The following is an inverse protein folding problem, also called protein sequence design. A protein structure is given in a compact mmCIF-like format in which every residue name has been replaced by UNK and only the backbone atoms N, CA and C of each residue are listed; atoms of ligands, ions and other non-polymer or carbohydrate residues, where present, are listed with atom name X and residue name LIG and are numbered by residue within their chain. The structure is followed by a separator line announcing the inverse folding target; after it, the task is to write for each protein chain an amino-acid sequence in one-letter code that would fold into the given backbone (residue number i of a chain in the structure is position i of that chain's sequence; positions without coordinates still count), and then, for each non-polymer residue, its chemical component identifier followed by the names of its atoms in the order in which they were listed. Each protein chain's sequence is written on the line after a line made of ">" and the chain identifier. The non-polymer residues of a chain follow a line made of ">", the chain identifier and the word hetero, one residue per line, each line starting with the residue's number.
data_IF_011353003192
#
_entry.id   IF_011353003192
#
_cell.length_a   1.000
_cell.length_b   1.000
_cell.length_c   1.000
_cell.angle_alpha   90.00
_cell.angle_beta   90.00
_cell.angle_gamma   90.00
#
_symmetry.space_group_name_H-M   'P 1'
#
loop_
_entity.id
_entity.type
_entity.pdbx_description
1 polymer ?
#
# COMPACT_ATOMS: atom_id res chain seq x y z
N UNK A 1 -3.71 9.44 12.05
CA UNK A 1 -3.79 7.72 11.81
C UNK A 1 -5.13 7.62 11.42
N UNK A 2 -5.81 7.85 12.93
CA UNK A 2 -7.28 6.95 13.65
C UNK A 2 -8.28 7.10 12.09
N UNK A 3 -8.78 8.50 11.89
CA UNK A 3 -9.41 9.01 10.74
C UNK A 3 -9.42 8.13 9.40
N UNK A 4 -8.16 8.12 9.42
CA UNK A 4 -7.75 6.90 8.05
C UNK A 4 -8.36 5.50 8.03
N UNK A 5 -8.33 4.60 9.24
CA UNK A 5 -8.10 3.48 9.68
C UNK A 5 -9.84 3.57 9.37
N UNK A 6 -10.50 4.13 9.98
CA UNK A 6 -11.79 4.25 9.74
C UNK A 6 -12.42 4.27 8.84
N UNK A 7 -12.27 5.35 7.84
CA UNK A 7 -12.47 5.00 6.62
C UNK A 7 -12.21 4.11 5.53
N UNK A 8 -10.77 3.27 6.10
CA UNK A 8 -10.52 2.54 4.84
C UNK A 8 -11.22 1.24 5.67
N UNK A 9 -11.20 1.00 7.01
CA UNK A 9 -12.31 0.23 6.95
C UNK A 9 -13.72 -0.06 7.02
N UNK A 10 -14.45 1.21 6.59
CA UNK A 10 -15.54 1.66 5.98
C UNK A 10 -15.60 0.85 4.27
N UNK A 11 -14.24 1.29 3.95
CA UNK A 11 -14.09 0.97 2.57
C UNK A 11 -13.78 -0.79 2.26
N UNK A 12 -13.60 -1.59 2.98
CA UNK A 12 -13.46 -2.87 3.34
C UNK A 12 -15.10 -2.79 3.31
N UNK A 13 -15.93 -2.64 3.90
CA UNK A 13 -16.96 -3.21 4.68
C UNK A 13 -17.71 -2.65 3.23
N UNK A 14 -17.54 -1.55 2.45
CA UNK A 14 -18.61 -1.40 1.36
C UNK A 14 -17.58 -2.30 0.06
N UNK A 15 -16.79 -2.60 -0.09
CA UNK A 15 -16.40 -3.36 -0.84
C UNK A 15 -17.11 -4.68 -0.98
N UNK A 16 -16.88 -5.25 0.34
CA UNK A 16 -17.46 -6.72 0.78
C UNK A 16 -19.07 -6.64 0.53
N UNK A 17 -19.59 -5.56 0.23
CA UNK A 17 -20.68 -5.75 0.07
C UNK A 17 -21.45 -5.56 -1.51
N UNK A 18 -20.72 -5.44 -2.40
CA UNK A 18 -20.83 -4.94 -3.96
C UNK A 18 -20.06 -6.67 -4.52
N UNK A 19 -19.22 -7.02 -3.40
CA UNK A 19 -18.52 -8.01 -3.86
C UNK A 19 -19.06 -9.56 -3.63
N UNK A 20 -20.78 -9.11 -3.07
CA UNK A 20 -21.17 -10.42 -2.45
C UNK A 20 -21.34 -11.85 -3.76
N UNK A 21 -21.80 -11.16 -4.79
CA UNK A 21 -21.57 -12.16 -6.43
C UNK A 21 -20.97 -12.50 -6.10
N UNK A 22 -19.47 -12.07 -6.79
CA UNK A 22 -18.01 -12.63 -7.10
C UNK A 22 -17.59 -13.48 -5.77
N UNK A 23 -18.02 -13.18 -4.90
CA UNK A 23 -17.21 -14.44 -3.17
C UNK A 23 -18.24 -15.19 -3.52
N UNK A 24 -19.60 -15.15 -3.66
CA UNK A 24 -20.49 -16.57 -3.89
C UNK A 24 -19.14 -17.50 -4.76
N UNK A 25 -18.64 -16.98 -5.74
CA UNK A 25 -18.17 -18.14 -6.63
C UNK A 25 -16.32 -18.13 -6.30
N UNK A 26 -16.01 -17.23 -6.06
CA UNK A 26 -14.60 -16.95 -5.49
C UNK A 26 -13.67 -17.40 -4.14
N UNK A 27 -14.69 -17.51 -3.28
CA UNK A 27 -14.96 -17.00 -1.47
C UNK A 27 -16.19 -18.03 -0.83
N UNK A 28 -16.98 -19.01 -1.65
CA UNK A 28 -17.94 -19.80 -1.16
C UNK A 28 -18.02 -19.60 0.47
N UNK A 29 -17.05 -20.16 0.94
CA UNK A 29 -16.41 -20.54 2.69
C UNK A 29 -16.66 -19.43 3.44
N UNK A 30 -15.58 -18.25 2.92
CA UNK A 30 -14.91 -17.44 3.43
C UNK A 30 -16.06 -15.99 3.56
N UNK A 31 -16.66 -16.01 2.33
CA UNK A 31 -17.43 -14.94 2.64
C UNK A 31 -18.12 -14.25 3.92
N UNK A 32 -17.76 -13.28 3.83
CA UNK A 32 -18.94 -12.44 5.52
C UNK A 32 -20.37 -12.33 5.30
N UNK A 33 -20.19 -10.76 4.14
CA UNK A 33 -21.52 -10.40 4.30
C UNK A 33 -22.47 -11.39 3.29
N UNK A 34 -24.20 -11.53 3.99
CA UNK A 34 -24.65 -12.78 4.04
C UNK A 34 -24.43 -13.91 4.94
N UNK A 35 -23.55 -14.60 4.95
CA UNK A 35 -22.77 -16.04 5.99
C UNK A 35 -23.24 -15.30 7.20
N UNK A 36 -22.76 -14.43 8.04
CA UNK A 36 -22.10 -14.26 9.18
C UNK A 36 -22.81 -12.76 9.58
N UNK A 37 -22.66 -11.64 8.91
CA UNK A 37 -23.69 -10.40 8.79
C UNK A 37 -24.07 -10.02 8.00
N UNK A 38 -25.30 -9.68 8.39
CA UNK A 38 -26.73 -9.27 7.47
C UNK A 38 -26.26 -7.85 6.40
N UNK A 39 -26.37 -7.85 5.53
CA UNK A 39 -25.97 -6.73 4.21
C UNK A 39 -26.06 -4.99 4.84
N UNK A 40 -27.69 -5.62 5.92
CA UNK A 40 -28.31 -3.82 6.18
C UNK A 40 -27.13 -3.51 7.20
N UNK A 41 -26.94 -4.38 7.93
CA UNK A 41 -26.06 -4.06 9.00
C UNK A 41 -24.86 -3.57 8.80
N UNK A 42 -23.94 -4.39 7.92
CA UNK A 42 -23.28 -3.75 7.38
C UNK A 42 -23.07 -2.33 6.15
N UNK A 43 -23.82 -1.96 5.76
CA UNK A 43 -24.16 -0.56 5.42
C UNK A 43 -24.29 -0.07 6.19
N UNK A 44 -25.04 0.28 7.46
CA UNK A 44 -24.80 0.83 8.24
C UNK A 44 -23.80 1.03 9.46
N UNK A 45 -22.63 0.09 9.75
CA UNK A 45 -21.17 -0.13 9.79
C UNK A 45 -20.41 0.85 8.76
N UNK A 46 -20.88 0.50 7.78
CA UNK A 46 -19.89 1.81 6.57
C UNK A 46 -20.24 2.90 6.88
N UNK A 47 -21.82 3.57 7.13
CA UNK A 47 -21.54 4.78 7.13
C UNK A 47 -21.34 5.54 8.71
N UNK A 48 -21.24 4.93 9.82
CA UNK A 48 -21.07 4.87 11.05
C UNK A 48 -19.33 5.15 10.80
N UNK A 49 -18.37 4.46 10.19
CA UNK A 49 -16.93 4.70 10.14
C UNK A 49 -16.86 5.63 9.47
N UNK A 50 -17.51 5.61 8.48
CA UNK A 50 -17.01 6.92 7.14
C UNK A 50 -17.63 8.25 8.14
N UNK A 51 -18.54 8.28 8.65
CA UNK A 51 -18.93 9.43 9.56
C UNK A 51 -17.61 9.96 10.85
N UNK A 52 -17.09 8.71 11.87
CA UNK A 52 -16.76 8.84 12.43
C UNK A 52 -15.17 9.50 12.01
N UNK A 53 -14.66 8.29 10.78
CA UNK A 53 -13.74 9.08 10.46
C UNK A 53 -13.42 10.52 9.62
N UNK A 54 -14.68 10.60 9.15
CA UNK A 54 -14.37 11.96 8.11
C UNK A 54 -14.31 12.86 9.73
N UNK A 55 -15.37 13.10 10.74
CA UNK A 55 -15.49 13.84 11.56
C UNK A 55 -13.94 13.96 12.43
N UNK A 56 -13.32 12.91 12.86
CA UNK A 56 -12.30 12.81 13.59
C UNK A 56 -10.75 13.46 12.60
N UNK A 57 -11.17 13.21 11.41
CA UNK A 57 -10.25 13.64 10.35
C UNK A 57 -10.34 15.40 9.97
N UNK A 58 -11.27 16.00 10.03
CA UNK A 58 -11.50 17.53 10.61
C UNK A 58 -11.50 18.54 11.70
N UNK A 59 -11.72 17.20 12.58
CA UNK A 59 -11.06 17.48 14.07
C UNK A 59 -9.36 17.50 14.10
N UNK A 60 -8.91 16.70 13.36
CA UNK A 60 -7.07 16.48 13.44
C UNK A 60 -6.94 17.65 12.61
N UNK A 61 -7.59 18.30 11.42
CA UNK A 61 -7.31 19.47 10.81
C UNK A 61 -7.77 20.55 11.26
N UNK A 62 -8.78 20.86 12.52
CA UNK A 62 -9.05 21.69 13.33
C UNK A 62 -7.75 22.11 13.75
N UNK A 63 -6.92 21.00 14.63
CA UNK A 63 -6.12 20.89 15.54
C UNK A 63 -4.61 21.56 15.07
N UNK A 64 -4.11 21.27 13.48
CA UNK A 64 -3.31 22.00 13.07
C UNK A 64 -3.50 23.38 12.85
N UNK A 65 -4.35 23.95 12.74
CA UNK A 65 -5.24 25.15 11.99
C UNK A 65 -5.19 25.32 10.66
N UNK A 66 -5.54 24.37 10.54
CA UNK A 66 -6.07 24.28 8.59
C UNK A 66 -7.02 23.25 8.42
N UNK A 67 -8.27 23.73 8.29
CA UNK A 67 -9.17 23.35 8.23
C UNK A 67 -9.86 22.43 7.29
N UNK A 68 -9.38 23.16 5.94
CA UNK A 68 -9.41 23.06 4.80
C UNK A 68 -8.73 21.51 4.54
N UNK A 69 -7.96 20.80 5.53
CA UNK A 69 -7.18 19.57 5.39
C UNK A 69 -8.15 18.68 5.69
N UNK A 70 -9.42 18.76 6.39
CA UNK A 70 -10.02 17.73 6.52
C UNK A 70 -11.05 17.06 5.06
N UNK A 71 -10.60 18.02 4.16
CA UNK A 71 -11.65 17.49 2.61
C UNK A 71 -11.07 16.19 2.28
N UNK A 72 -9.62 16.12 2.71
CA UNK A 72 -8.72 14.65 2.50
C UNK A 72 -9.61 13.34 2.35
N UNK A 73 -10.21 13.40 3.48
CA UNK A 73 -10.47 12.19 4.08
C UNK A 73 -12.27 12.00 3.45
N UNK A 74 -13.22 13.16 3.16
CA UNK A 74 -14.25 12.89 2.29
C UNK A 74 -13.67 12.34 1.10
N UNK A 75 -12.80 12.82 0.19
CA UNK A 75 -12.27 12.45 -0.86
C UNK A 75 -11.96 10.62 -0.77
N UNK A 76 -11.43 10.40 0.28
CA UNK A 76 -10.79 8.80 0.74
C UNK A 76 -12.22 7.92 0.73
N UNK A 77 -12.89 8.74 1.43
CA UNK A 77 -14.75 7.93 1.73
C UNK A 77 -15.24 7.79 0.36
N UNK A 78 -15.38 9.25 -0.22
CA UNK A 78 -15.89 9.40 -1.73
C UNK A 78 -14.86 7.89 -2.85
N UNK A 79 -13.63 8.33 -3.05
CA UNK A 79 -12.83 7.15 -3.47
C UNK A 79 -13.03 5.81 -3.37
N UNK A 80 -13.15 4.87 -2.44
CA UNK A 80 -13.22 4.07 -1.88
C UNK A 80 -14.60 3.97 -2.41
N UNK A 81 -15.58 4.23 -1.90
CA UNK A 81 -16.98 3.72 -2.27
C UNK A 81 -17.13 4.00 -4.02
N UNK A 82 -16.69 4.77 -4.88
CA UNK A 82 -16.61 4.84 -6.03
C UNK A 82 -15.73 3.52 -6.84
N UNK A 83 -14.74 3.31 -6.18
CA UNK A 83 -13.75 1.95 -6.12
C UNK A 83 -14.43 0.49 -6.26
N UNK A 84 -15.45 0.15 -5.36
CA UNK A 84 -16.03 -0.78 -4.71
C UNK A 84 -17.53 -0.85 -6.10
N UNK A 85 -18.38 0.72 -5.96
CA UNK A 85 -19.65 0.30 -7.24
C UNK A 85 -18.46 -0.15 -8.58
N UNK A 86 -17.74 0.54 -8.87
CA UNK A 86 -17.20 1.12 -10.52
C UNK A 86 -16.48 0.59 -11.02
N UNK A 87 -15.26 1.19 -10.30
CA UNK A 87 -13.58 0.89 -10.77
C UNK A 87 -13.24 -0.49 -10.66
N UNK A 88 -13.55 -1.19 -10.16
CA UNK A 88 -12.81 -2.54 -9.23
C UNK A 88 -13.20 -3.37 -10.97
N UNK A 89 -13.94 -3.08 -11.36
CA UNK A 89 -13.91 -4.19 -12.57
C UNK A 89 -13.22 -3.55 -13.94
N UNK A 90 -12.77 -1.92 -13.83
CA UNK A 90 -11.90 -1.35 -14.73
C UNK A 90 -10.73 -1.92 -14.96
N UNK A 91 -10.43 -2.01 -16.31
CA UNK A 91 -9.26 -2.36 -17.00
C UNK A 91 -7.61 -2.13 -16.00
N UNK A 92 -7.72 -1.27 -15.47
CA UNK A 92 -6.40 -0.68 -14.34
C UNK A 92 -6.69 0.85 -13.85
N UNK A 93 -7.65 1.87 -13.96
CA UNK A 93 -8.44 2.76 -13.30
C UNK A 93 -8.53 2.14 -11.54
N UNK A 94 -9.47 1.11 -11.54
CA UNK A 94 -9.45 0.77 -10.15
C UNK A 94 -7.97 0.03 -9.29
N UNK A 95 -7.30 -0.05 -9.94
CA UNK A 95 -5.35 -0.72 -9.61
C UNK A 95 -5.01 0.36 -8.71
N UNK A 96 -4.84 1.38 -10.04
CA UNK A 96 -4.19 2.89 -9.94
C UNK A 96 -5.07 3.85 -8.48
N UNK A 97 -6.24 3.49 -8.71
CA UNK A 97 -6.99 4.51 -7.69
C UNK A 97 -6.52 3.55 -5.96
N UNK A 98 -6.79 2.52 -5.69
CA UNK A 98 -6.17 1.78 -4.68
C UNK A 98 -4.66 2.16 -4.12
N UNK A 99 -3.79 1.88 -5.18
CA UNK A 99 -2.55 2.48 -5.21
C UNK A 99 -2.29 3.67 -4.61
N UNK A 100 -3.30 4.75 -5.46
CA UNK A 100 -3.12 6.20 -4.85
C UNK A 100 -3.50 6.39 -3.71
N UNK A 101 -4.34 5.83 -3.18
CA UNK A 101 -4.78 6.20 -1.91
C UNK A 101 -4.19 5.35 -1.19
N UNK A 102 -3.15 4.32 -1.13
CA UNK A 102 -2.21 3.82 -0.19
C UNK A 102 -1.19 4.70 -0.01
N UNK A 103 -0.76 5.43 -0.95
CA UNK A 103 0.45 6.76 -1.37
C UNK A 103 0.09 7.85 -0.54
N UNK A 104 -1.25 8.26 -0.74
CA UNK A 104 -1.43 9.32 -0.19
C UNK A 104 -1.56 9.52 1.05
N UNK A 105 -2.08 7.70 1.62
CA UNK A 105 -2.27 7.83 3.28
C UNK A 105 -0.79 8.36 3.84
N UNK A 106 0.07 7.62 3.33
CA UNK A 106 1.47 8.02 4.04
C UNK A 106 1.72 9.59 3.73
N UNK A 107 1.50 10.36 2.37
CA UNK A 107 1.71 11.64 2.06
C UNK A 107 0.83 12.72 2.93
N UNK A 108 0.06 12.12 3.94
CA UNK A 108 -0.87 12.79 4.65
C UNK A 108 -0.11 13.04 6.09
N UNK A 109 1.26 12.31 6.36
CA UNK A 109 1.69 12.38 7.38
C UNK A 109 2.58 13.92 7.34
N UNK A 110 2.99 14.05 6.11
CA UNK A 110 3.37 15.25 5.45
C UNK A 110 2.63 16.63 5.48
N UNK A 111 1.45 16.22 5.12
CA UNK A 111 0.14 17.55 5.40
C UNK A 111 0.09 17.32 6.71
N UNK A 112 -0.04 16.87 7.36
CA UNK A 112 -0.37 17.19 9.16
C UNK A 112 0.22 17.33 9.89
N UNK A 113 1.61 16.61 9.75
CA UNK A 113 3.18 16.78 10.93
C UNK A 113 4.19 17.79 10.31
N UNK A 114 4.51 18.00 8.71
CA UNK A 114 5.56 18.77 8.67
C UNK A 114 4.93 20.26 8.02
N UNK A 115 3.76 20.57 7.58
CA UNK A 115 3.72 21.44 7.16
C UNK A 115 3.06 22.55 7.64
N UNK A 116 1.99 22.02 8.87
CA UNK A 116 1.61 23.50 9.83
C UNK A 116 2.81 23.53 11.20
N UNK A 117 4.23 22.88 10.62
CA UNK A 117 4.82 23.31 11.93
C UNK A 117 5.91 24.71 11.42
N UNK A 118 5.51 25.27 10.15
CA UNK A 118 5.95 26.89 9.19
C UNK A 118 7.46 27.08 9.60
N UNK A 119 8.52 26.05 10.39
CA UNK A 119 9.60 26.31 10.35
C UNK A 119 10.29 26.26 9.25
N UNK A 120 10.43 27.73 8.85
CA UNK A 120 11.17 27.93 6.95
C UNK A 120 11.96 26.37 7.11
N UNK A 121 11.99 26.47 5.86
CA UNK A 121 12.35 24.55 4.83
C UNK A 121 13.80 24.52 5.46
N UNK A 122 14.52 24.67 6.69
CA UNK A 122 15.84 24.43 7.12
C UNK A 122 16.07 22.76 6.27
N UNK A 123 17.27 22.74 6.07
CA UNK A 123 17.28 21.47 4.93
C UNK A 123 17.27 19.74 5.59
N UNK A 124 17.07 19.93 7.09
CA UNK A 124 16.76 18.53 7.50
C UNK A 124 15.20 18.49 7.23
N UNK A 125 14.27 19.25 7.39
CA UNK A 125 12.58 19.28 6.97
C UNK A 125 12.35 18.59 5.35
N UNK A 126 13.10 18.98 4.11
CA UNK A 126 13.17 18.20 2.87
C UNK A 126 13.47 17.14 2.93
N UNK A 127 14.91 16.56 3.57
CA UNK A 127 15.54 15.32 3.45
C UNK A 127 13.88 14.44 4.26
N UNK A 128 13.17 15.12 5.59
CA UNK A 128 12.05 14.28 5.71
C UNK A 128 11.02 14.20 4.67
N UNK A 129 10.52 15.21 3.92
CA UNK A 129 9.97 14.90 2.54
C UNK A 129 9.87 14.17 1.96
N UNK A 130 11.55 14.18 1.14
CA UNK A 130 11.69 13.11 0.40
C UNK A 130 11.77 11.58 0.58
N UNK A 131 11.83 11.49 1.65
CA UNK A 131 11.88 10.32 2.90
C UNK A 131 10.34 9.40 2.55
N UNK A 132 9.20 10.54 3.14
CA UNK A 132 8.00 10.49 2.71
C UNK A 132 7.54 9.85 1.65
N UNK A 133 8.06 10.70 0.57
CA UNK A 133 7.80 10.70 -1.26
C UNK A 133 8.28 9.15 -1.16
N UNK A 134 9.17 9.09 -0.50
CA UNK A 134 9.79 7.32 -1.63
C UNK A 134 9.52 6.21 -0.40
N UNK A 135 8.68 6.34 0.51
CA UNK A 135 8.14 5.81 1.25
C UNK A 135 6.58 5.66 0.59
N UNK A 136 6.15 6.73 0.00
CA UNK A 136 4.17 7.04 -0.79
C UNK A 136 4.58 6.12 -2.36
N UNK A 137 5.49 6.53 -2.83
CA UNK A 137 5.95 5.77 -4.31
C UNK A 137 6.31 4.23 -3.98
N UNK A 138 7.08 4.11 -3.04
CA UNK A 138 6.99 2.35 -3.04
C UNK A 138 5.83 1.64 -2.60
N UNK A 139 5.17 2.26 -1.63
CA UNK A 139 4.07 2.16 -1.01
C UNK A 139 2.87 2.06 -2.27
N UNK A 140 2.99 2.75 -3.26
CA UNK A 140 2.14 2.79 -4.24
C UNK A 140 2.06 1.52 -5.15
N UNK A 141 3.44 1.34 -5.67
CA UNK A 141 4.23 0.40 -6.65
C UNK A 141 4.11 -0.80 -6.10
N UNK A 142 3.84 -1.44 -4.81
CA UNK A 142 3.47 -2.68 -3.87
C UNK A 142 2.19 -2.94 -3.67
N UNK A 143 1.93 -2.38 -3.75
CA UNK A 143 0.29 -1.95 -3.71
C UNK A 143 -0.59 -2.18 -4.89
N UNK A 144 0.26 -1.69 -6.23
CA UNK A 144 -0.09 -1.74 -7.46
C UNK A 144 -0.27 -3.28 -8.58
N UNK A 145 1.28 -3.73 -7.78
CA UNK A 145 1.59 -4.80 -8.03
C UNK A 145 0.64 -6.02 -7.54
N UNK A 146 0.22 -5.80 -6.05
CA UNK A 146 -0.88 -6.83 -5.01
C UNK A 146 -2.02 -6.74 -5.92
N UNK A 147 -2.59 -5.51 -6.25
CA UNK A 147 -4.01 -5.53 -7.08
C UNK A 147 -4.14 -5.67 -8.02
N UNK A 148 -3.14 -6.01 -9.17
CA UNK A 148 -3.03 -6.75 -10.37
C UNK A 148 -2.68 -8.53 -10.05
N UNK A 149 -2.11 -8.66 -9.07
CA UNK A 149 -1.99 -10.26 -8.51
C UNK A 149 -3.09 -10.42 -8.11
N UNK A 150 -4.47 -9.93 -7.45
CA UNK A 150 -5.57 -10.54 -7.18
C UNK A 150 -6.31 -10.78 -8.29
N UNK A 151 -6.22 -10.12 -9.75
CA UNK A 151 -7.11 -9.65 -10.41
C UNK A 151 -6.42 -11.11 -11.30
N UNK A 152 -5.58 -11.92 -10.68
CA UNK A 152 -5.41 -13.41 -11.57
C UNK A 152 -5.73 -14.33 -10.52
N UNK A 153 -5.47 -14.22 -9.30
CA UNK A 153 -6.52 -14.81 -8.07
C UNK A 153 -7.85 -15.15 -8.46
N UNK A 154 -8.43 -13.90 -8.91
CA UNK A 154 -9.74 -13.72 -9.35
C UNK A 154 -10.70 -13.65 -10.52
N UNK A 155 -9.28 -14.02 -11.49
CA UNK A 155 -9.95 -14.40 -12.70
C UNK A 155 -11.10 -15.21 -13.23
N UNK A 156 -11.07 -16.33 -12.90
CA UNK A 156 -12.46 -17.34 -13.15
C UNK A 156 -13.72 -16.81 -12.78
N UNK A 157 -13.80 -15.98 -11.39
CA UNK A 157 -15.03 -15.00 -10.84
C UNK A 157 -15.10 -13.85 -11.97
N UNK A 158 -14.24 -13.36 -11.99
CA UNK A 158 -14.04 -11.90 -12.76
C UNK A 158 -14.55 -11.89 -14.31
N UNK A 159 -13.74 -13.12 -15.04
CA UNK A 159 -14.12 -13.70 -16.02
C UNK A 159 -16.17 -14.24 -16.61
N UNK A 160 -16.64 -14.27 -15.08
CA UNK A 160 -18.18 -14.84 -15.55
C UNK A 160 -19.01 -13.68 -15.20
N UNK A 161 -18.16 -12.36 -14.53
CA UNK A 161 -19.26 -10.63 -14.60
C UNK A 161 -18.66 -10.19 -15.64
N UNK A 162 -18.26 -10.53 -16.61
CA UNK A 162 -17.35 -9.72 -17.52
C UNK A 162 -17.00 -8.74 -17.47
N UNK A 163 -16.22 -8.88 -16.16
CA UNK A 163 -15.19 -7.87 -15.82
C UNK A 163 -13.94 -7.67 -17.16
N UNK A 164 -13.74 -6.33 -17.20
CA UNK A 164 -12.58 -5.79 -18.08
C UNK A 164 -10.99 -5.35 -17.43
N UNK A 165 -11.00 -6.73 -16.94
CA UNK A 165 -9.36 -6.53 -15.84
C UNK A 165 -7.98 -6.63 -16.59
N UNK A 166 -7.30 -6.45 -16.42
CA UNK A 166 -6.01 -6.55 -17.17
C UNK A 166 -5.41 -7.80 -17.38
N UNK A 167 -6.12 -8.29 -16.33
CA UNK A 167 -5.93 -10.33 -16.79
C UNK A 167 -6.87 -10.89 -17.82
N UNK A 168 -7.68 -10.48 -17.82
CA UNK A 168 -8.93 -10.90 -18.94
C UNK A 168 -8.91 -10.50 -20.49
N UNK A 169 -8.10 -9.19 -20.39
CA UNK A 169 -8.08 -8.53 -21.57
C UNK A 169 -6.66 -8.90 -22.45
N UNK A 170 -5.78 -9.06 -21.60
CA UNK A 170 -4.30 -9.09 -22.02
C UNK A 170 -3.96 -10.65 -21.87
N UNK A 171 -4.77 -11.56 -20.99
CA UNK A 171 -4.26 -13.22 -19.95
C UNK A 171 -3.65 -13.30 -19.07
N UNK A 172 -3.45 -14.02 -18.68
CA UNK A 172 -2.69 -14.68 -17.21
C UNK A 172 -1.21 -14.31 -17.95
N UNK A 173 -0.69 -14.84 -18.95
CA UNK A 173 1.23 -15.01 -19.40
C UNK A 173 1.54 -13.47 -19.45
N UNK A 174 0.77 -12.36 -20.21
CA UNK A 174 1.19 -11.39 -20.15
C UNK A 174 0.92 -10.68 -18.86
N UNK A 175 0.00 -10.51 -18.05
CA UNK A 175 0.06 -9.79 -17.15
C UNK A 175 0.80 -10.34 -16.10
N UNK A 176 0.94 -11.53 -16.05
CA UNK A 176 2.34 -11.64 -15.35
C UNK A 176 3.93 -11.00 -15.80
N UNK A 177 3.96 -11.08 -17.08
CA UNK A 177 5.04 -10.03 -17.46
C UNK A 177 5.24 -8.52 -16.88
N UNK A 178 4.13 -8.11 -17.06
CA UNK A 178 3.72 -6.87 -16.72
C UNK A 178 3.66 -6.65 -15.13
N UNK A 179 3.29 -7.37 -14.08
CA UNK A 179 3.73 -7.46 -12.91
C UNK A 179 5.52 -7.70 -12.82
N UNK A 180 6.29 -8.61 -13.40
CA UNK A 180 7.32 -8.52 -13.46
C UNK A 180 7.83 -7.20 -13.58
N UNK A 181 7.54 -6.74 -14.59
CA UNK A 181 8.34 -5.18 -15.19
C UNK A 181 7.74 -4.43 -13.97
N UNK A 182 7.44 -4.18 -13.59
CA UNK A 182 6.61 -3.31 -12.19
C UNK A 182 7.39 -3.32 -10.87
N UNK A 183 7.81 -4.68 -11.03
CA UNK A 183 8.61 -5.39 -9.41
C UNK A 183 9.99 -4.85 -9.80
N UNK A 184 10.69 -4.68 -10.81
CA UNK A 184 12.04 -3.78 -11.15
C UNK A 184 12.09 -2.75 -10.55
N UNK A 185 11.40 -2.16 -10.47
CA UNK A 185 11.24 -0.73 -10.50
C UNK A 185 11.70 -0.38 -8.75
N UNK A 186 10.84 -1.02 -7.74
CA UNK A 186 11.36 -1.19 -6.03
C UNK A 186 12.66 -1.79 -5.98
N UNK A 187 12.68 -3.05 -6.68
CA UNK A 187 14.59 -3.88 -6.92
C UNK A 187 15.76 -2.50 -7.10
N UNK A 188 15.23 -2.11 -8.41
CA UNK A 188 15.91 -1.03 -8.55
C UNK A 188 16.49 0.02 -7.87
N UNK A 189 15.47 1.14 -7.38
CA UNK A 189 15.36 1.53 -5.79
C UNK A 189 16.17 1.22 -4.88
N UNK A 190 15.66 -0.06 -4.28
CA UNK A 190 16.31 -0.43 -3.01
C UNK A 190 17.86 -0.40 -3.28
N UNK A 191 18.34 -1.09 -4.75
CA UNK A 191 20.04 -1.68 -5.10
C UNK A 191 20.76 -0.29 -4.92
N UNK A 192 19.65 1.10 -5.66
CA UNK A 192 20.50 2.23 -5.76
C UNK A 192 20.91 2.94 -4.09
N UNK A 193 19.68 2.21 -3.61
CA UNK A 193 20.01 2.97 -1.68
C UNK A 193 21.12 2.30 -1.15
N UNK A 194 21.43 0.66 -1.55
CA UNK A 194 22.20 0.10 -1.11
C UNK A 194 23.55 0.16 -1.50
N UNK A 195 23.66 1.01 -2.97
CA UNK A 195 24.87 1.13 -3.15
C UNK A 195 25.30 2.69 -2.54
N UNK A 196 24.57 3.33 -1.97
CA UNK A 196 25.50 4.69 -1.02
C UNK A 196 25.67 4.28 0.27
N UNK A 197 24.21 3.06 0.77
CA UNK A 197 25.25 2.61 2.03
C UNK A 197 26.33 2.23 1.90
N UNK A 198 26.41 1.10 0.72
CA UNK A 198 27.87 0.58 0.62
C UNK A 198 29.02 1.70 0.21
N UNK A 199 29.21 2.59 -0.02
CA UNK A 199 30.11 4.09 -0.43
C UNK A 199 30.17 3.96 1.22
N UNK A 200 29.44 4.66 2.20
CA UNK A 200 29.05 5.15 3.53
C UNK A 200 30.09 4.31 4.23
N UNK A 201 29.56 2.76 4.09
CA UNK A 201 30.37 1.68 4.97
C UNK A 201 32.10 1.49 4.59
N UNK A 202 32.02 2.10 3.29
CA UNK A 202 33.40 1.50 2.75
C UNK A 202 34.51 3.01 3.19
N UNK A 203 33.64 3.81 3.69
CA UNK A 203 34.51 5.26 3.58
C UNK A 203 34.23 5.32 5.21
N UNK A 204 33.62 5.48 6.14
CA UNK A 204 33.49 5.28 7.40
C UNK A 204 34.24 4.10 8.61
N UNK A 205 33.98 3.11 7.81
CA UNK A 205 35.08 1.93 8.35
C UNK A 205 35.88 1.88 8.67
N UNK A 206 37.12 3.14 8.03
CA UNK A 206 38.05 3.20 8.79
C UNK A 206 38.42 4.19 10.10
N UNK A 207 36.86 4.79 10.20
CA UNK A 207 36.87 6.22 11.57
C UNK A 207 36.62 5.77 12.53
N UNK A 208 35.42 5.53 11.99
CA UNK A 208 34.36 5.02 13.83
C UNK A 208 34.08 3.24 13.94
N UNK A 209 34.17 2.89 15.39
CA UNK A 209 33.73 1.59 15.43
C UNK A 209 31.87 1.65 16.18
N UNK A 210 31.52 2.53 16.25
CA UNK A 210 30.47 2.84 16.60
C UNK A 210 29.18 2.78 15.58
N UNK A 211 30.29 3.85 14.57
CA UNK A 211 28.98 4.04 13.35
C UNK A 211 29.06 2.51 12.29
N UNK A 212 30.06 1.51 12.20
CA UNK A 212 29.93 0.80 11.70
C UNK A 212 28.50 -0.41 11.57
N UNK A 213 28.20 -0.75 12.99
CA UNK A 213 27.17 -1.40 13.19
C UNK A 213 26.00 -1.28 12.84
N UNK A 214 25.66 0.22 12.47
CA UNK A 214 24.26 0.87 12.64
C UNK A 214 24.16 0.60 11.12
N UNK A 215 25.05 0.91 10.44
CA UNK A 215 25.07 0.86 8.79
C UNK A 215 25.18 -0.78 8.19
N UNK A 216 25.82 -1.60 9.32
CA UNK A 216 25.81 -2.99 9.06
C UNK A 216 24.16 -3.33 8.96
N UNK A 217 23.63 -2.98 10.38
CA UNK A 217 22.49 -3.20 10.45
C UNK A 217 21.10 -2.93 9.68
N UNK A 218 21.41 -1.84 8.72
CA UNK A 218 20.66 -0.94 7.78
C UNK A 218 20.87 -1.50 6.83
N UNK A 219 22.25 -2.07 6.18
CA UNK A 219 22.26 -3.04 5.32
C UNK A 219 21.62 -4.01 4.70
N UNK A 220 21.66 -4.76 6.61
CA UNK A 220 21.06 -6.23 6.18
C UNK A 220 19.49 -6.13 6.35
N UNK A 221 19.08 -5.28 7.04
CA UNK A 221 17.73 -4.76 6.62
C UNK A 221 17.14 -4.45 5.28
N UNK A 222 17.77 -3.65 4.31
CA UNK A 222 17.45 -3.43 2.92
C UNK A 222 17.87 -4.92 2.09
N UNK A 223 19.13 -6.09 2.73
CA UNK A 223 19.16 -7.29 1.88
C UNK A 223 18.40 -8.13 2.01
N UNK A 224 17.37 -7.95 3.15
CA UNK A 224 16.62 -8.77 3.52
C UNK A 224 14.53 -7.85 2.97
N UNK A 225 14.56 -6.64 2.46
CA UNK A 225 13.93 -6.50 1.90
C UNK A 225 13.98 -6.74 -0.04
N UNK A 226 15.50 -6.56 -0.02
CA UNK A 226 15.85 -7.10 -1.73
C UNK A 226 15.42 -8.47 -2.03
N UNK A 227 15.83 -9.34 -0.94
CA UNK A 227 15.37 -10.72 -0.96
C UNK A 227 14.25 -11.13 -1.08
N UNK A 228 13.21 -10.58 -0.68
CA UNK A 228 11.69 -10.67 -0.75
C UNK A 228 11.60 -10.18 -1.94
N UNK A 229 11.78 -8.83 -2.60
CA UNK A 229 10.93 -8.84 -3.86
C UNK A 229 11.67 -9.73 -4.98
N UNK A 230 13.19 -10.09 -4.79
CA UNK A 230 13.46 -11.59 -5.76
C UNK A 230 12.68 -12.46 -5.84
N UNK A 231 12.72 -12.72 -4.60
CA UNK A 231 11.49 -13.92 -4.23
C UNK A 231 9.98 -13.87 -4.75
N UNK A 232 9.60 -12.56 -5.11
CA UNK A 232 8.06 -12.00 -5.67
C UNK A 232 8.48 -12.37 -7.08
N UNK A 233 9.63 -11.86 -7.70
CA UNK A 233 9.78 -12.22 -8.97
C UNK A 233 10.10 -13.13 -9.62
N UNK A 234 10.37 -14.08 -8.94
CA UNK A 234 11.07 -15.22 -9.47
C UNK A 234 9.69 -16.31 -9.44
N UNK A 235 8.40 -16.28 -8.22
CA UNK A 235 7.49 -17.17 -7.71
C UNK A 235 6.40 -16.48 -8.87
N UNK A 236 6.12 -15.21 -8.95
CA UNK A 236 5.32 -14.57 -9.95
C UNK A 236 5.66 -15.39 -11.25
N UNK A 237 6.85 -15.45 -12.19
CA UNK A 237 6.78 -16.32 -13.50
C UNK A 237 6.35 -17.80 -13.10
N UNK A 238 6.69 -18.43 -12.18
CA UNK A 238 6.19 -20.02 -11.81
C UNK A 238 5.27 -20.48 -11.16
N UNK A 239 3.93 -19.24 -10.60
CA UNK A 239 2.43 -19.41 -10.23
C UNK A 239 1.65 -19.49 -11.36
N UNK A 240 0.59 -20.38 -11.09
CA UNK A 240 -0.43 -20.85 -12.44
C UNK A 240 -1.98 -20.85 -11.37
N UNK A 241 -1.78 -21.65 -10.33
CA UNK A 241 -2.82 -21.77 -9.46
C UNK A 241 -3.64 -20.50 -8.28
N UNK A 242 -4.75 -20.72 -8.08
CA UNK A 242 -5.32 -19.33 -7.12
C UNK A 242 -4.78 -19.64 -5.99
N UNK A 243 -4.10 -20.81 -5.05
CA UNK A 243 -3.08 -20.66 -3.97
C UNK A 243 -1.79 -19.78 -4.32
N UNK A 244 -1.11 -20.09 -5.43
CA UNK A 244 -0.09 -19.12 -5.63
C UNK A 244 -0.14 -17.74 -6.00
N UNK A 245 -1.37 -17.22 -6.53
CA UNK A 245 -1.61 -15.77 -6.35
C UNK A 245 -2.22 -14.99 -4.91
N UNK A 246 -2.77 -16.22 -4.40
CA UNK A 246 -2.95 -15.45 -2.90
C UNK A 246 -1.57 -15.72 -1.73
N UNK A 247 -0.81 -16.93 -2.22
CA UNK A 247 0.42 -16.46 -1.72
C UNK A 247 1.13 -15.39 -2.01
N UNK A 248 1.54 -15.06 -3.34
CA UNK A 248 1.78 -13.53 -3.64
C UNK A 248 1.82 -12.36 -3.33
N UNK A 249 0.13 -12.49 -3.32
CA UNK A 249 -0.65 -11.05 -2.71
C UNK A 249 -0.34 -10.88 -1.02
N UNK A 250 0.17 -12.03 -0.49
CA UNK A 250 0.32 -11.91 1.02
C UNK A 250 1.55 -11.47 1.12
N UNK A 251 2.63 -12.21 0.43
CA UNK A 251 4.06 -11.51 0.36
C UNK A 251 4.12 -10.48 0.07
N UNK A 252 3.57 -9.74 -1.09
CA UNK A 252 3.14 -7.85 -0.70
C UNK A 252 2.70 -7.29 0.29
N UNK A 253 1.98 -7.57 1.15
CA UNK A 253 1.13 -7.42 2.31
C UNK A 253 2.86 -7.42 2.73
N UNK A 254 3.16 -8.63 3.45
CA UNK A 254 4.75 -8.49 3.61
C UNK A 254 6.04 -7.67 3.77
N UNK A 255 6.20 -8.05 2.12
CA UNK A 255 6.88 -6.47 2.05
C UNK A 255 6.66 -5.14 1.98
N UNK A 256 5.44 -4.88 2.04
CA UNK A 256 5.06 -3.39 2.63
C UNK A 256 5.12 -3.28 4.05
N UNK A 257 4.62 -4.10 4.83
CA UNK A 257 5.08 -4.19 6.45
C UNK A 257 6.17 -4.12 6.63
N UNK A 258 7.17 -4.88 6.31
CA UNK A 258 8.68 -4.85 6.05
C UNK A 258 9.49 -3.82 5.96
N UNK A 259 8.82 -3.46 4.45
CA UNK A 259 9.17 -1.83 3.75
C UNK A 259 9.09 -0.75 5.14
N UNK A 260 7.48 -0.49 5.67
CA UNK A 260 7.45 0.61 6.67
C UNK A 260 7.69 0.46 7.80
N UNK A 261 8.01 -0.89 8.22
CA UNK A 261 9.43 -0.88 10.00
C UNK A 261 10.23 -0.71 9.64
N UNK A 262 10.84 -0.35 8.40
CA UNK A 262 12.25 0.55 8.42
C UNK A 262 12.33 1.85 8.98
N UNK A 263 11.35 2.60 8.91
CA UNK A 263 11.09 3.66 9.35
C UNK A 263 11.62 3.84 10.93
N UNK A 264 11.04 3.17 11.77
CA UNK A 264 11.64 3.07 13.32
C UNK A 264 12.65 2.81 13.70
N UNK A 265 13.23 1.47 12.75
CA UNK A 265 14.34 0.98 12.89
C UNK A 265 15.64 1.95 12.38
N UNK A 266 15.37 2.82 11.63
CA UNK A 266 16.47 3.96 10.75
C UNK A 266 16.66 4.98 11.92
N UNK A 267 15.11 5.47 12.64
CA UNK A 267 15.31 6.34 13.80
C UNK A 267 15.64 5.60 14.34
N UNK A 268 15.49 4.95 14.97
CA UNK A 268 16.27 4.11 16.39
C UNK A 268 17.82 4.19 16.26
N UNK A 269 18.99 3.73 14.94
CA UNK A 269 19.52 3.57 14.47
C UNK A 269 20.39 4.99 14.82
N UNK A 270 19.77 5.92 13.99
CA UNK A 270 20.27 7.57 14.00
C UNK A 270 20.43 8.53 15.40
N UNK A 271 19.67 7.25 16.42
CA UNK A 271 19.59 8.39 17.95
C UNK A 271 21.01 7.87 18.62
N UNK A 272 21.15 6.22 18.62
CA UNK A 272 21.82 5.31 19.15
C UNK A 272 23.45 5.25 18.72
#
# INVERSE_FOLDING_TARGET
>A
MFALIAIVAGGYIINDIYDIEIDKINKPETRIIEKKIRKQSAIKAYYMLNFIGIASGFYAAYQVNRWWFGFIFIFFAFSLWRYSKNYKTAFLIGNLQVAFLTALSIITLALFDLIPVGKKIEDGSKIIFYIILFYAGFSFIITLIREIIKDLEDYDGDKKIGANTLAINYGAANTKKIIALLILIPIFGIGYFQYFQYIDLSVNFFISESSCWKNFIAALYTCLLQVLLIILLIKIRTSYTKSDFYFLSTLCKIIMLIGILSIPLFHFLDQN
#
